data_IF_591486209517
#
_entry.id   IF_591486209517
#
_cell.length_a   1.000
_cell.length_b   1.000
_cell.length_c   1.000
_cell.angle_alpha   90.00
_cell.angle_beta   90.00
_cell.angle_gamma   90.00
#
_symmetry.space_group_name_H-M   'P 1'
#
loop_
_entity.id
_entity.type
_entity.pdbx_description
1 polymer ?
#
# COMPACT_ATOMS: atom_id res chain seq x y z
N UNK A 1 -44.31 7.51 12.83
CA UNK A 1 -42.80 7.42 12.53
C UNK A 1 -42.59 7.34 10.98
N UNK A 2 -43.07 6.45 10.14
CA UNK A 2 -42.87 6.26 8.56
C UNK A 2 -43.26 7.53 7.70
N UNK A 3 -43.96 8.22 8.39
CA UNK A 3 -44.39 9.33 7.35
C UNK A 3 -43.62 10.54 7.66
N UNK A 4 -42.65 10.80 9.06
CA UNK A 4 -42.11 11.49 9.40
C UNK A 4 -40.53 11.08 8.59
N UNK A 5 -40.03 10.29 8.63
CA UNK A 5 -38.95 9.90 7.85
C UNK A 5 -39.15 9.97 6.35
N UNK A 6 -40.37 10.01 6.05
CA UNK A 6 -40.50 10.17 4.37
C UNK A 6 -40.50 11.75 4.09
N UNK A 7 -40.74 12.47 4.96
CA UNK A 7 -41.01 14.20 4.96
C UNK A 7 -39.04 14.63 5.21
N UNK A 8 -38.30 14.33 6.13
CA UNK A 8 -37.44 14.37 5.95
C UNK A 8 -36.32 14.07 5.12
N UNK A 9 -36.35 12.88 4.57
CA UNK A 9 -35.87 13.19 3.66
C UNK A 9 -36.12 13.31 2.18
N UNK A 10 -37.60 13.82 2.32
CA UNK A 10 -37.83 14.51 0.91
C UNK A 10 -37.33 16.06 0.77
N UNK A 11 -37.55 16.28 2.31
CA UNK A 11 -36.83 18.07 2.08
C UNK A 11 -35.44 18.09 2.00
N UNK A 12 -34.71 16.74 2.32
CA UNK A 12 -33.17 16.82 2.53
C UNK A 12 -32.46 16.70 0.99
N UNK A 13 -33.59 15.78 0.16
CA UNK A 13 -33.65 15.63 -1.47
C UNK A 13 -33.91 16.85 -2.25
N UNK A 14 -34.46 17.76 -1.51
CA UNK A 14 -34.74 19.31 -2.28
C UNK A 14 -33.60 20.28 -2.31
N UNK A 15 -32.72 20.06 -0.76
CA UNK A 15 -31.67 21.06 -0.77
C UNK A 15 -30.53 20.72 -1.43
N UNK A 16 -30.29 19.44 -2.25
CA UNK A 16 -29.32 18.53 -2.86
C UNK A 16 -29.48 18.91 -4.17
N UNK A 17 -30.74 19.26 -4.62
CA UNK A 17 -30.73 19.53 -6.44
C UNK A 17 -30.41 20.97 -6.51
N UNK A 18 -29.78 20.89 -7.71
CA UNK A 18 -29.46 22.00 -8.50
C UNK A 18 -31.34 22.41 -8.87
N UNK A 19 -31.59 23.56 -8.95
CA UNK A 19 -32.96 23.75 -9.36
C UNK A 19 -33.05 23.37 -10.26
N UNK A 20 -34.75 22.86 -10.58
CA UNK A 20 -35.08 22.17 -11.73
C UNK A 20 -35.19 23.59 -12.60
N UNK A 21 -35.03 24.15 -14.06
CA UNK A 21 -34.96 22.74 -14.83
C UNK A 21 -33.65 22.45 -14.71
N UNK A 22 -32.34 23.43 -14.26
CA UNK A 22 -31.43 23.01 -14.46
C UNK A 22 -30.21 21.72 -14.46
N UNK A 23 -30.69 20.97 -13.40
CA UNK A 23 -30.47 19.43 -13.04
C UNK A 23 -30.61 18.78 -14.65
N UNK A 24 -32.07 18.72 -15.16
CA UNK A 24 -32.20 18.28 -16.73
C UNK A 24 -31.27 18.39 -17.39
N UNK A 25 -31.50 19.42 -17.78
CA UNK A 25 -30.05 20.46 -18.58
C UNK A 25 -28.89 19.83 -18.58
N UNK A 26 -28.54 19.81 -17.41
CA UNK A 26 -26.86 18.66 -17.15
C UNK A 26 -26.66 18.20 -17.78
N UNK A 27 -28.20 17.02 -17.59
CA UNK A 27 -28.18 15.86 -17.52
C UNK A 27 -28.28 15.46 -19.18
N UNK A 28 -28.49 16.37 -19.66
CA UNK A 28 -29.10 16.43 -21.17
C UNK A 28 -27.82 16.83 -21.76
N UNK A 29 -27.28 18.02 -21.46
CA UNK A 29 -26.00 18.23 -22.48
C UNK A 29 -25.00 17.09 -22.36
N UNK A 30 -24.29 16.74 -20.81
CA UNK A 30 -23.39 15.43 -20.67
C UNK A 30 -24.12 14.02 -21.00
N UNK A 31 -25.80 14.08 -21.17
CA UNK A 31 -25.90 12.74 -22.40
C UNK A 31 -25.32 13.03 -23.88
N UNK A 32 -25.59 14.15 -24.10
CA UNK A 32 -25.82 14.33 -25.64
C UNK A 32 -23.74 14.45 -26.01
N UNK A 33 -22.92 14.74 -25.05
CA UNK A 33 -21.82 14.68 -24.62
C UNK A 33 -20.91 13.55 -24.82
N UNK A 34 -21.79 12.44 -24.42
CA UNK A 34 -21.31 10.74 -24.31
C UNK A 34 -21.70 9.85 -25.83
N UNK A 35 -23.31 10.77 -25.80
CA UNK A 35 -23.64 9.64 -27.27
C UNK A 35 -23.16 10.24 -28.75
N UNK A 36 -22.15 10.96 -29.00
CA UNK A 36 -21.98 11.47 -29.96
C UNK A 36 -20.32 10.42 -30.25
N UNK A 37 -19.74 10.13 -29.41
CA UNK A 37 -18.11 9.32 -29.49
C UNK A 37 -18.90 7.90 -29.77
N UNK A 38 -19.46 7.75 -28.57
CA UNK A 38 -20.46 6.17 -28.46
C UNK A 38 -21.17 6.11 -29.98
N UNK A 39 -21.84 6.71 -30.69
CA UNK A 39 -22.66 6.53 -31.96
C UNK A 39 -21.37 6.70 -33.01
N UNK A 40 -20.37 7.06 -32.73
CA UNK A 40 -19.53 6.97 -33.99
C UNK A 40 -18.62 5.76 -34.18
N UNK A 41 -18.59 4.96 -32.86
CA UNK A 41 -18.11 3.89 -32.52
C UNK A 41 -18.81 2.55 -32.52
N UNK A 42 -20.26 2.57 -32.09
CA UNK A 42 -21.22 1.63 -32.79
C UNK A 42 -21.35 1.95 -34.01
N UNK A 43 -21.93 3.33 -34.73
CA UNK A 43 -22.04 3.11 -36.19
C UNK A 43 -21.10 2.11 -36.92
N UNK A 44 -19.72 2.81 -36.76
CA UNK A 44 -18.35 2.52 -37.41
C UNK A 44 -18.34 0.33 -37.11
N UNK A 45 -18.86 0.24 -35.99
CA UNK A 45 -18.51 -2.08 -36.13
C UNK A 45 -19.84 -2.17 -36.59
N UNK A 46 -21.05 -1.68 -36.74
CA UNK A 46 -22.12 -2.11 -36.93
C UNK A 46 -22.43 -2.30 -38.57
N UNK A 47 -23.33 -3.41 -39.52
CA UNK A 47 -23.12 -3.64 -40.82
C UNK A 47 -24.15 -2.38 -40.97
N UNK A 48 -23.96 -1.53 -41.83
CA UNK A 48 -24.86 -0.61 -42.92
C UNK A 48 -25.87 -1.22 -43.53
N UNK A 49 -27.68 -1.19 -42.67
CA UNK A 49 -28.54 -0.84 -43.63
C UNK A 49 -28.63 0.38 -44.40
N UNK A 50 -28.24 0.34 -45.78
CA UNK A 50 -28.99 1.37 -46.33
C UNK A 50 -30.57 1.59 -46.64
N UNK A 51 -31.38 2.04 -45.70
CA UNK A 51 -32.68 2.32 -45.70
C UNK A 51 -32.56 3.73 -45.91
N UNK A 52 -33.74 3.40 -46.96
CA UNK A 52 -33.86 5.08 -47.50
C UNK A 52 -34.37 6.52 -46.29
N UNK A 53 -33.59 7.24 -46.90
CA UNK A 53 -32.99 8.26 -45.60
C UNK A 53 -32.42 8.13 -44.59
N UNK A 54 -31.27 7.06 -44.33
CA UNK A 54 -30.43 6.89 -43.45
C UNK A 54 -31.02 7.01 -42.52
N UNK A 55 -32.51 6.39 -42.27
CA UNK A 55 -33.55 5.82 -41.09
C UNK A 55 -32.43 5.25 -40.11
N UNK A 56 -31.98 4.57 -40.18
CA UNK A 56 -30.98 3.62 -39.25
C UNK A 56 -30.27 4.19 -38.42
N UNK A 57 -28.98 5.52 -39.04
CA UNK A 57 -28.64 6.13 -38.25
C UNK A 57 -28.89 6.95 -37.39
N UNK A 58 -30.53 7.49 -37.38
CA UNK A 58 -31.24 8.70 -36.75
C UNK A 58 -31.84 7.13 -36.05
N UNK A 59 -32.07 6.42 -36.38
CA UNK A 59 -32.87 5.35 -34.72
C UNK A 59 -31.81 4.93 -33.97
N UNK A 60 -30.42 4.26 -34.79
CA UNK A 60 -29.22 3.84 -33.67
C UNK A 60 -29.06 5.08 -32.81
N UNK A 61 -29.02 6.28 -33.13
CA UNK A 61 -28.47 7.29 -32.73
C UNK A 61 -29.51 7.90 -31.64
N UNK A 62 -30.92 7.83 -31.94
CA UNK A 62 -32.48 8.08 -30.26
C UNK A 62 -32.10 6.72 -29.76
N UNK A 63 -32.06 5.87 -30.27
CA UNK A 63 -31.58 4.24 -28.87
C UNK A 63 -30.61 4.44 -28.35
N UNK A 64 -29.17 4.75 -28.72
CA UNK A 64 -28.07 5.69 -28.03
C UNK A 64 -28.44 6.31 -26.84
N UNK A 65 -28.91 7.80 -27.07
CA UNK A 65 -29.18 8.71 -26.41
C UNK A 65 -30.74 8.18 -25.39
N UNK A 66 -31.20 7.29 -25.35
CA UNK A 66 -32.01 6.85 -24.16
C UNK A 66 -31.16 5.78 -23.37
N UNK A 67 -30.63 5.13 -23.93
CA UNK A 67 -29.75 4.21 -22.90
C UNK A 67 -29.22 4.98 -22.12
N UNK A 68 -28.35 6.26 -22.79
CA UNK A 68 -27.20 6.65 -21.65
C UNK A 68 -28.07 7.45 -21.18
N UNK A 69 -29.10 7.61 -21.09
CA UNK A 69 -30.05 8.36 -20.30
C UNK A 69 -30.53 7.72 -19.42
N UNK A 70 -30.66 6.66 -19.49
CA UNK A 70 -31.65 5.78 -18.52
C UNK A 70 -30.22 5.35 -17.38
N UNK A 71 -29.28 5.34 -18.11
CA UNK A 71 -27.89 4.62 -17.21
C UNK A 71 -27.44 6.21 -16.31
N UNK A 72 -27.78 7.20 -17.12
CA UNK A 72 -27.35 8.47 -16.08
C UNK A 72 -27.88 8.57 -14.93
N UNK A 73 -29.66 8.66 -15.66
CA UNK A 73 -30.59 8.56 -14.87
C UNK A 73 -30.36 7.72 -12.92
N UNK A 74 -29.86 6.36 -13.48
CA UNK A 74 -29.99 4.87 -13.08
C UNK A 74 -28.29 5.61 -11.87
N UNK A 75 -27.63 5.77 -12.50
CA UNK A 75 -26.38 6.47 -11.61
C UNK A 75 -26.38 7.39 -10.63
N UNK A 76 -27.07 8.08 -10.98
CA UNK A 76 -27.24 9.14 -9.64
C UNK A 76 -28.04 8.54 -8.19
N UNK A 77 -28.60 7.65 -9.13
CA UNK A 77 -29.95 7.10 -7.67
C UNK A 77 -28.53 6.14 -6.94
N UNK A 78 -27.90 5.07 -7.81
CA UNK A 78 -26.85 4.18 -7.18
C UNK A 78 -25.99 5.03 -6.22
N UNK A 79 -24.92 6.49 -7.11
CA UNK A 79 -23.96 6.93 -6.11
C UNK A 79 -24.74 7.62 -4.95
N UNK A 80 -25.95 8.19 -5.13
CA UNK A 80 -27.19 8.51 -3.42
C UNK A 80 -27.05 7.12 -2.41
N UNK A 81 -26.81 6.10 -2.83
CA UNK A 81 -27.09 4.99 -2.35
C UNK A 81 -25.72 4.55 -1.49
N UNK A 82 -24.83 4.69 -2.41
CA UNK A 82 -23.07 4.17 -1.88
C UNK A 82 -22.89 5.67 -1.16
N UNK A 83 -22.96 6.46 -0.95
CA UNK A 83 -23.09 7.96 -0.08
C UNK A 83 -23.45 7.47 0.97
N UNK A 84 -24.84 6.90 0.85
CA UNK A 84 -25.66 6.85 2.53
C UNK A 84 -25.27 5.33 2.86
N UNK A 85 -25.06 4.32 2.43
CA UNK A 85 -24.75 3.08 3.00
C UNK A 85 -22.62 3.37 3.33
N UNK A 86 -22.48 4.47 2.68
CA UNK A 86 -20.37 4.78 2.94
C UNK A 86 -21.04 5.25 4.94
N UNK A 87 -21.92 6.58 4.67
CA UNK A 87 -21.85 7.39 6.40
C UNK A 87 -22.63 6.25 7.07
N UNK A 88 -23.63 5.41 6.72
CA UNK A 88 -23.97 4.00 8.08
C UNK A 88 -22.74 3.75 8.16
N UNK A 89 -21.73 2.77 7.49
CA UNK A 89 -20.71 2.30 7.71
C UNK A 89 -19.69 2.97 9.14
N UNK A 90 -19.50 4.34 8.46
CA UNK A 90 -18.78 4.70 9.46
C UNK A 90 -19.46 5.72 10.76
N UNK A 91 -20.50 5.73 10.59
CA UNK A 91 -21.62 5.89 12.07
C UNK A 91 -21.46 4.63 12.77
N UNK A 92 -21.73 3.46 12.43
CA UNK A 92 -21.11 1.64 12.80
C UNK A 92 -19.98 2.27 13.36
N UNK A 93 -18.73 2.15 12.30
CA UNK A 93 -17.63 2.10 12.99
C UNK A 93 -17.42 2.99 14.20
N UNK A 94 -17.65 4.43 13.84
CA UNK A 94 -17.86 5.25 15.29
C UNK A 94 -18.43 5.09 16.70
N UNK A 95 -19.42 3.96 16.51
CA UNK A 95 -20.15 3.47 17.82
C UNK A 95 -19.65 2.22 18.39
N UNK A 96 -18.91 1.40 17.75
CA UNK A 96 -18.58 -0.14 18.03
C UNK A 96 -16.37 0.45 18.13
N UNK A 97 -15.72 1.52 17.85
CA UNK A 97 -14.66 1.74 18.05
C UNK A 97 -13.75 1.09 17.11
N UNK A 98 -14.40 1.17 16.06
CA UNK A 98 -13.90 0.51 14.62
C UNK A 98 -13.96 1.74 13.62
N UNK A 99 -13.00 1.58 12.60
CA UNK A 99 -13.02 2.68 11.77
C UNK A 99 -14.05 3.56 11.50
N UNK A 100 -14.16 4.82 11.74
CA UNK A 100 -15.53 5.79 11.49
C UNK A 100 -15.28 7.19 11.24
N UNK A 101 -15.62 8.17 11.55
CA UNK A 101 -15.48 9.28 11.30
C UNK A 101 -14.57 10.16 12.06
N UNK A 102 -13.84 9.70 13.02
CA UNK A 102 -12.24 10.12 13.36
C UNK A 102 -11.22 9.56 12.87
N UNK A 103 -11.31 8.42 12.38
CA UNK A 103 -10.40 8.03 11.55
C UNK A 103 -10.04 8.96 10.11
N UNK A 104 -11.00 9.07 9.67
CA UNK A 104 -11.02 9.90 8.42
C UNK A 104 -10.66 11.10 8.22
N UNK A 105 -11.00 12.04 9.33
CA UNK A 105 -10.56 12.59 9.99
C UNK A 105 -9.35 13.04 10.46
N UNK A 106 -8.65 12.61 10.93
CA UNK A 106 -7.09 11.99 11.63
C UNK A 106 -6.32 11.62 10.10
N UNK A 107 -6.95 10.23 9.36
CA UNK A 107 -6.23 10.00 7.92
C UNK A 107 -6.23 11.05 6.92
N UNK A 108 -7.26 12.22 6.91
CA UNK A 108 -7.07 13.59 6.06
C UNK A 108 -6.35 14.25 6.73
N UNK A 109 -6.23 14.60 8.12
CA UNK A 109 -5.14 15.25 8.14
C UNK A 109 -3.62 15.20 7.96
N UNK A 110 -3.83 13.75 8.18
CA UNK A 110 -2.26 13.06 7.96
C UNK A 110 -2.00 13.40 6.58
N UNK A 111 -2.54 13.07 5.73
CA UNK A 111 -2.44 13.45 4.28
C UNK A 111 -1.52 14.63 4.22
N UNK A 112 -2.97 15.81 4.34
CA UNK A 112 -2.66 17.17 4.06
C UNK A 112 -1.12 17.50 4.75
N UNK A 113 -0.92 17.21 6.09
CA UNK A 113 0.63 17.15 6.69
C UNK A 113 1.61 16.74 5.79
N UNK A 114 1.21 15.49 5.56
CA UNK A 114 2.41 14.66 4.74
C UNK A 114 2.84 15.15 3.20
N UNK A 115 2.02 15.70 2.61
CA UNK A 115 1.96 16.48 1.65
C UNK A 115 2.35 18.19 1.94
N UNK A 116 2.25 19.11 3.05
CA UNK A 116 2.98 20.16 3.29
C UNK A 116 4.77 20.06 3.31
N UNK A 117 5.02 18.80 3.66
CA UNK A 117 6.03 18.39 3.68
C UNK A 117 7.21 17.37 3.24
N UNK A 118 6.39 17.29 2.21
CA UNK A 118 6.87 16.39 0.79
C UNK A 118 7.44 17.30 -0.25
N UNK A 119 8.44 17.37 -0.90
CA UNK A 119 8.89 17.98 -2.27
C UNK A 119 8.46 17.54 -3.59
N UNK A 120 8.09 16.48 -3.83
CA UNK A 120 6.80 16.21 -4.53
C UNK A 120 5.46 15.56 -3.88
N UNK A 121 4.64 16.60 -3.90
CA UNK A 121 3.07 15.51 -3.06
C UNK A 121 2.60 14.54 -3.80
N UNK A 122 2.73 14.52 -5.02
CA UNK A 122 1.82 13.66 -6.20
C UNK A 122 2.54 12.49 -6.26
N UNK A 123 3.40 11.66 -5.98
CA UNK A 123 4.14 11.11 -5.68
C UNK A 123 4.14 10.14 -4.25
N UNK A 124 3.51 10.91 -3.20
CA UNK A 124 2.68 10.06 -2.20
C UNK A 124 1.47 9.82 -2.61
N UNK A 125 0.46 10.47 -3.23
CA UNK A 125 -0.74 10.27 -3.89
C UNK A 125 -0.91 8.66 -4.93
N UNK A 126 0.35 8.95 -5.57
CA UNK A 126 0.39 7.50 -6.47
C UNK A 126 1.25 6.56 -6.12
N UNK A 127 2.38 6.32 -4.99
CA UNK A 127 2.57 5.51 -3.97
C UNK A 127 2.01 4.73 -3.45
N UNK A 128 0.56 5.77 -3.33
CA UNK A 128 -0.73 5.15 -2.49
C UNK A 128 -1.63 4.10 -3.14
N UNK A 129 -1.85 4.71 -4.50
CA UNK A 129 -2.43 4.24 -5.36
C UNK A 129 -2.04 3.48 -6.08
N UNK A 130 -0.56 2.93 -6.50
CA UNK A 130 0.20 1.59 -6.90
C UNK A 130 0.14 0.53 -6.13
N UNK A 131 -0.57 -0.47 -6.24
CA UNK A 131 -0.81 -1.92 -6.05
C UNK A 131 0.63 -2.19 -5.98
N UNK A 132 0.93 -3.04 -4.34
CA UNK A 132 2.19 -3.70 -4.11
C UNK A 132 1.93 -4.96 -4.98
N UNK A 133 2.88 -4.70 -6.09
CA UNK A 133 3.16 -6.20 -6.71
C UNK A 133 3.30 -6.99 -6.25
N UNK A 134 2.38 -8.22 -6.64
CA UNK A 134 2.53 -9.45 -6.18
C UNK A 134 1.84 -9.44 -4.67
N UNK A 135 1.71 -8.51 -3.92
CA UNK A 135 1.24 -8.51 -2.55
C UNK A 135 0.71 -9.68 -2.01
N UNK A 136 -0.19 -10.43 -2.45
CA UNK A 136 -1.01 -11.57 -1.75
C UNK A 136 -0.08 -12.69 -1.61
N UNK A 137 0.55 -12.97 -2.52
CA UNK A 137 1.83 -13.82 -2.85
C UNK A 137 3.16 -13.59 -2.04
N UNK A 138 3.62 -12.43 -1.64
CA UNK A 138 4.86 -11.74 -0.87
C UNK A 138 4.15 -12.04 0.56
N UNK A 139 2.67 -11.85 0.72
CA UNK A 139 2.37 -12.16 2.26
C UNK A 139 1.90 -13.84 2.55
N UNK A 140 2.12 -14.29 1.30
CA UNK A 140 2.03 -16.02 1.59
C UNK A 140 3.10 -16.14 2.06
N UNK A 141 4.24 -16.05 1.16
CA UNK A 141 5.58 -16.41 1.14
C UNK A 141 6.20 -16.20 2.60
N UNK A 142 5.99 -15.18 3.28
CA UNK A 142 6.45 -14.59 4.17
C UNK A 142 6.54 -16.17 5.52
N UNK A 143 5.43 -16.54 5.55
CA UNK A 143 5.52 -17.94 6.17
C UNK A 143 6.24 -17.66 8.00
N UNK A 144 5.69 -16.59 8.99
CA UNK A 144 6.70 -15.94 9.65
C UNK A 144 6.22 -16.82 11.31
N UNK A 145 5.25 -17.70 10.95
CA UNK A 145 4.64 -18.57 11.93
C UNK A 145 5.10 -20.28 11.94
N UNK A 146 5.79 -20.36 10.60
CA UNK A 146 6.68 -21.55 10.34
C UNK A 146 7.56 -22.19 11.14
N UNK A 147 7.76 -23.09 11.90
CA UNK A 147 8.60 -23.68 12.57
C UNK A 147 10.32 -23.66 12.63
N UNK A 148 10.20 -23.77 11.16
CA UNK A 148 11.77 -23.80 10.65
C UNK A 148 12.13 -22.05 10.76
N UNK A 149 11.23 -21.73 9.96
CA UNK A 149 11.56 -20.13 10.08
C UNK A 149 12.18 -19.01 11.48
N UNK A 150 11.12 -19.98 12.39
CA UNK A 150 10.82 -19.52 13.41
C UNK A 150 12.39 -19.75 14.20
N UNK A 151 12.68 -21.03 14.19
CA UNK A 151 13.76 -22.30 15.04
C UNK A 151 15.02 -21.44 14.15
N UNK A 152 15.05 -20.96 13.27
CA UNK A 152 16.20 -20.22 12.79
C UNK A 152 16.67 -18.88 13.71
N UNK A 153 15.47 -17.91 13.43
CA UNK A 153 15.30 -16.85 13.72
C UNK A 153 16.01 -17.10 15.30
N UNK A 154 15.35 -17.85 16.44
CA UNK A 154 15.90 -18.10 17.42
C UNK A 154 17.58 -18.01 17.40
N UNK A 155 17.83 -19.64 16.51
CA UNK A 155 19.11 -19.83 16.34
C UNK A 155 19.64 -18.57 16.47
N UNK A 156 19.64 -17.65 15.53
CA UNK A 156 20.46 -16.48 15.13
C UNK A 156 20.79 -15.43 16.37
N UNK A 157 19.53 -14.90 17.26
CA UNK A 157 19.62 -14.63 18.58
C UNK A 157 20.62 -15.74 20.04
N UNK A 158 20.66 -16.28 19.57
CA UNK A 158 21.68 -17.30 20.42
C UNK A 158 23.17 -17.34 20.37
N UNK A 159 23.27 -17.18 18.75
CA UNK A 159 25.06 -17.38 17.66
C UNK A 159 25.37 -15.67 18.22
N UNK A 160 24.29 -14.50 17.83
CA UNK A 160 24.96 -13.26 17.74
C UNK A 160 24.16 -12.38 18.96
N UNK A 161 25.22 -11.52 19.28
CA UNK A 161 24.36 -10.49 20.35
C UNK A 161 23.97 -10.79 22.19
N UNK A 162 24.01 -12.58 22.21
CA UNK A 162 23.57 -12.78 23.40
C UNK A 162 23.89 -12.14 24.51
N UNK A 163 25.28 -11.78 24.50
CA UNK A 163 26.04 -11.49 25.55
C UNK A 163 25.76 -9.33 25.72
N UNK A 164 25.26 -9.20 25.39
CA UNK A 164 24.98 -7.95 25.31
C UNK A 164 23.98 -7.45 26.31
N UNK A 165 24.48 -6.36 27.30
CA UNK A 165 23.76 -6.10 28.97
C UNK A 165 23.01 -4.73 28.76
N UNK A 166 22.47 -4.04 29.34
CA UNK A 166 21.99 -2.91 29.85
C UNK A 166 21.37 -1.99 28.81
N UNK A 167 20.81 -2.51 27.67
CA UNK A 167 20.05 -2.32 26.49
C UNK A 167 18.79 -2.92 26.59
N UNK A 168 17.99 -3.08 27.87
CA UNK A 168 16.52 -3.82 27.98
C UNK A 168 15.72 -3.28 26.86
N UNK A 169 15.70 -1.61 26.60
CA UNK A 169 14.29 -1.21 25.97
C UNK A 169 14.74 -1.47 24.62
N UNK A 170 16.04 -1.95 24.03
CA UNK A 170 16.17 -2.19 22.40
C UNK A 170 16.10 -3.96 22.59
N UNK A 171 15.96 -4.75 23.22
CA UNK A 171 16.35 -6.23 23.05
C UNK A 171 15.80 -6.71 22.13
N UNK A 172 14.30 -6.31 21.52
CA UNK A 172 14.18 -6.87 20.48
C UNK A 172 14.58 -6.44 19.32
N UNK A 173 15.38 -5.35 19.31
CA UNK A 173 15.91 -4.71 17.89
C UNK A 173 17.26 -5.23 17.74
N UNK A 174 17.86 -5.45 19.21
CA UNK A 174 19.36 -6.40 18.93
C UNK A 174 18.92 -7.71 18.61
N UNK A 175 18.06 -8.41 19.19
CA UNK A 175 17.46 -10.03 18.48
C UNK A 175 17.38 -9.90 17.07
N UNK A 176 16.87 -8.90 16.59
CA UNK A 176 16.33 -8.43 15.19
C UNK A 176 17.78 -8.21 14.35
N UNK A 177 18.69 -7.64 14.66
CA UNK A 177 19.77 -7.46 14.72
C UNK A 177 21.29 -8.57 13.99
N UNK A 178 20.37 -9.09 15.38
CA UNK A 178 21.38 -10.84 15.40
C UNK A 178 20.90 -11.35 14.04
N UNK A 179 19.53 -11.54 13.66
CA UNK A 179 18.81 -12.17 12.40
C UNK A 179 19.29 -11.55 11.45
N UNK A 180 19.74 -10.43 11.13
CA UNK A 180 20.06 -9.45 10.19
C UNK A 180 21.17 -10.27 9.74
N UNK A 181 22.64 -10.34 10.93
CA UNK A 181 23.81 -10.25 10.87
C UNK A 181 24.10 -12.02 10.28
N UNK A 182 22.81 -12.99 10.71
CA UNK A 182 23.01 -14.00 10.73
C UNK A 182 22.72 -14.45 9.14
N UNK A 183 21.92 -13.76 8.39
CA UNK A 183 21.26 -13.56 6.99
C UNK A 183 22.38 -12.83 6.37
N UNK A 184 22.42 -11.87 6.58
CA UNK A 184 23.22 -11.20 5.72
C UNK A 184 24.58 -11.92 5.32
N UNK A 185 25.54 -12.40 6.44
CA UNK A 185 26.90 -12.69 6.49
C UNK A 185 27.25 -13.95 5.62
N UNK A 186 25.74 -14.67 5.08
CA UNK A 186 25.85 -15.78 4.36
C UNK A 186 24.60 -16.24 3.00
N UNK A 187 24.32 -14.50 3.26
CA UNK A 187 23.20 -15.06 1.86
C UNK A 187 23.71 -15.08 0.25
N UNK A 188 23.45 -15.66 -0.32
CA UNK A 188 24.08 -15.79 -1.74
C UNK A 188 23.00 -15.35 -2.42
N UNK A 189 23.52 -14.31 -3.34
CA UNK A 189 22.25 -13.47 -4.59
C UNK A 189 22.77 -14.30 -5.65
N UNK A 190 20.97 -14.88 -5.78
CA UNK A 190 20.95 -16.01 -7.44
C UNK A 190 19.79 -14.93 -7.92
N UNK A 191 19.66 -14.49 -9.33
CA UNK A 191 19.31 -13.85 -10.17
C UNK A 191 17.91 -15.11 -10.62
N UNK A 192 16.45 -14.88 -10.73
CA UNK A 192 15.65 -16.06 -11.39
C UNK A 192 15.97 -15.57 -12.90
N UNK A 193 15.57 -17.00 -13.47
CA UNK A 193 15.51 -17.04 -14.67
C UNK A 193 15.46 -16.25 -16.01
N UNK A 194 15.71 -15.63 -16.71
CA UNK A 194 15.36 -14.33 -17.71
C UNK A 194 14.00 -14.33 -17.76
N UNK A 195 13.10 -13.58 -17.37
CA UNK A 195 11.66 -13.27 -17.45
C UNK A 195 10.67 -13.98 -16.86
N UNK A 196 10.70 -14.56 -16.08
CA UNK A 196 10.32 -14.99 -14.53
C UNK A 196 10.54 -14.25 -13.53
N UNK A 197 9.62 -13.68 -12.60
CA UNK A 197 9.79 -13.44 -11.56
C UNK A 197 9.65 -14.88 -10.51
N UNK A 198 10.20 -15.12 -9.66
CA UNK A 198 9.56 -16.24 -8.72
C UNK A 198 10.05 -15.84 -7.23
N UNK A 199 8.49 -15.98 -6.65
CA UNK A 199 8.61 -15.15 -5.43
C UNK A 199 9.10 -16.73 -4.29
N UNK A 200 10.40 -16.88 -3.83
CA UNK A 200 10.59 -18.13 -3.09
C UNK A 200 10.00 -17.94 -1.56
N UNK A 201 9.63 -19.37 -0.75
CA UNK A 201 8.93 -18.65 0.59
C UNK A 201 10.36 -18.82 1.45
N UNK A 202 9.99 -17.61 2.60
CA UNK A 202 10.90 -18.20 3.42
C UNK A 202 11.23 -19.40 4.10
N UNK A 203 10.88 -20.46 4.14
CA UNK A 203 11.59 -21.64 4.41
C UNK A 203 12.07 -22.42 3.07
N UNK A 204 11.72 -21.74 1.92
CA UNK A 204 12.45 -22.13 0.37
C UNK A 204 13.52 -21.42 0.65
N UNK A 205 14.04 -20.46 1.11
CA UNK A 205 15.29 -19.72 1.05
C UNK A 205 16.31 -19.70 1.79
N UNK A 206 15.10 -20.08 3.13
CA UNK A 206 16.34 -20.56 3.74
C UNK A 206 17.06 -21.82 4.65
N UNK A 207 16.80 -22.82 2.96
CA UNK A 207 17.21 -24.31 3.05
C UNK A 207 18.63 -23.78 2.42
N UNK A 208 18.82 -22.99 1.94
CA UNK A 208 20.54 -22.78 1.01
C UNK A 208 20.69 -20.72 1.55
N UNK A 209 20.05 -20.32 2.13
CA UNK A 209 20.35 -18.76 2.48
C UNK A 209 20.93 -17.87 1.30
N UNK A 210 19.62 -18.27 0.19
CA UNK A 210 20.07 -17.87 -1.52
C UNK A 210 18.73 -17.34 -2.12
N UNK A 211 18.89 -16.41 -3.13
CA UNK A 211 17.83 -16.17 -3.99
C UNK A 211 18.14 -14.93 -4.39
N UNK A 212 16.93 -13.82 -4.94
CA UNK A 212 17.14 -12.73 -5.19
C UNK A 212 16.62 -11.30 -4.35
N UNK A 213 16.46 -10.38 -4.41
CA UNK A 213 16.31 -9.45 -3.67
C UNK A 213 14.83 -9.46 -2.68
N UNK A 214 14.08 -10.46 -3.85
CA UNK A 214 12.67 -10.48 -3.29
C UNK A 214 12.93 -11.69 -2.20
N UNK A 215 13.19 -12.83 -2.22
CA UNK A 215 13.59 -13.91 -1.43
C UNK A 215 13.93 -13.35 -0.34
N UNK A 216 15.30 -12.33 -0.52
CA UNK A 216 16.13 -12.15 0.45
C UNK A 216 14.91 -11.06 1.53
N UNK A 217 14.63 -10.33 1.17
CA UNK A 217 13.47 -9.45 1.64
C UNK A 217 12.41 -10.38 2.45
N UNK A 218 11.39 -11.16 1.92
CA UNK A 218 10.98 -12.26 2.43
C UNK A 218 11.31 -12.86 3.83
N UNK A 219 12.53 -13.72 3.27
CA UNK A 219 13.18 -14.72 4.83
C UNK A 219 13.48 -13.60 5.77
N UNK A 220 13.73 -12.72 5.27
CA UNK A 220 14.52 -11.42 6.41
C UNK A 220 12.74 -10.81 7.58
N UNK A 221 12.29 -10.83 6.60
CA UNK A 221 10.60 -9.93 7.18
C UNK A 221 10.34 -11.09 7.76
N UNK A 222 10.45 -12.19 7.57
CA UNK A 222 9.37 -13.35 7.79
C UNK A 222 10.48 -13.70 9.59
N UNK A 223 12.09 -13.58 9.27
CA UNK A 223 12.84 -14.20 10.77
C UNK A 223 12.51 -13.08 11.63
N UNK A 224 11.95 -11.19 11.00
CA UNK A 224 12.22 -10.42 12.20
C UNK A 224 11.25 -10.61 12.64
N UNK A 225 9.87 -10.77 12.05
CA UNK A 225 8.41 -10.63 12.57
C UNK A 225 8.27 -12.37 13.73
N UNK A 226 9.42 -13.21 13.00
CA UNK A 226 8.43 -14.53 13.97
C UNK A 226 9.10 -14.86 15.54
N UNK A 227 10.22 -13.25 15.79
CA UNK A 227 10.78 -12.83 17.14
C UNK A 227 9.65 -11.75 17.23
N UNK A 228 9.10 -11.09 17.11
CA UNK A 228 8.56 -9.89 17.52
C UNK A 228 8.74 -8.49 17.17
N UNK A 229 9.62 -8.36 16.29
CA UNK A 229 10.32 -7.77 15.64
C UNK A 229 9.04 -6.75 14.22
N UNK A 230 8.87 -5.72 14.16
CA UNK A 230 8.22 -4.99 13.28
C UNK A 230 8.67 -4.63 12.06
N UNK A 231 8.41 -5.37 11.09
CA UNK A 231 8.90 -5.02 9.43
C UNK A 231 8.47 -5.04 8.89
N UNK A 232 8.79 -4.13 7.45
CA UNK A 232 8.06 -4.01 6.29
C UNK A 232 8.81 -3.61 4.85
N UNK A 233 8.25 -3.96 3.87
CA UNK A 233 8.77 -4.58 2.60
C UNK A 233 8.74 -3.19 1.62
N UNK A 234 9.93 -2.68 1.15
CA UNK A 234 9.86 -1.47 0.05
C UNK A 234 10.23 -2.01 -1.38
N UNK A 235 9.21 -1.56 -2.03
CA UNK A 235 9.55 -2.18 -3.58
C UNK A 235 10.30 -0.32 -3.85
N UNK A 236 10.63 -0.63 -4.64
CA UNK A 236 11.38 0.68 -5.96
C UNK A 236 11.28 0.08 -7.41
N UNK A 237 11.94 1.19 -8.63
CA UNK A 237 11.56 0.87 -9.50
C UNK A 237 12.23 -0.90 -10.42
N UNK A 238 12.88 -1.11 -9.48
CA UNK A 238 13.19 -2.96 -10.13
C UNK A 238 13.95 -3.47 -8.34
N UNK A 239 13.74 -3.20 -7.46
CA UNK A 239 14.32 -3.80 -6.10
C UNK A 239 13.45 -3.51 -5.09
N UNK A 240 13.30 -4.73 -4.44
CA UNK A 240 12.86 -5.18 -3.40
C UNK A 240 14.17 -4.72 -1.56
N UNK A 241 13.75 -4.19 -1.27
CA UNK A 241 14.20 -4.61 0.49
C UNK A 241 13.35 -4.73 1.66
N UNK A 242 14.18 -5.02 2.85
CA UNK A 242 13.20 -4.92 4.11
C UNK A 242 14.22 -3.94 5.25
N UNK A 243 13.05 -3.06 5.50
CA UNK A 243 12.85 -2.59 6.67
C UNK A 243 12.66 -2.64 7.94
N UNK A 244 13.25 -2.50 8.76
CA UNK A 244 12.69 -2.44 10.39
C UNK A 244 12.30 -1.40 11.11
N UNK A 245 11.75 -1.44 12.18
CA UNK A 245 11.13 -0.24 13.09
C UNK A 245 12.03 -0.12 14.21
N UNK A 246 12.24 1.09 14.63
CA UNK A 246 13.76 0.90 15.41
C UNK A 246 12.50 1.84 16.56
N UNK A 247 11.85 2.37 16.34
CA UNK A 247 11.67 3.29 17.50
C UNK A 247 11.00 4.64 16.56
N UNK A 248 10.90 5.61 17.64
CA UNK A 248 10.99 7.25 16.83
C UNK A 248 12.54 8.03 16.58
N UNK A 249 12.36 9.33 16.68
CA UNK A 249 13.64 10.08 16.41
C UNK A 249 14.68 9.88 17.70
N UNK A 250 14.12 9.76 19.16
CA UNK A 250 14.94 9.73 20.38
C UNK A 250 15.71 8.32 19.82
N UNK A 251 15.09 7.77 19.46
CA UNK A 251 15.40 6.07 19.46
C UNK A 251 16.91 6.02 18.81
N UNK A 252 17.31 7.26 17.61
CA UNK A 252 17.87 6.96 16.58
C UNK A 252 19.57 6.98 16.85
N UNK A 253 20.03 7.89 18.20
CA UNK A 253 20.67 8.11 18.40
C UNK A 253 21.05 6.51 19.11
N UNK A 254 20.54 6.33 20.24
CA UNK A 254 20.71 5.07 21.00
C UNK A 254 21.06 3.75 19.67
N UNK A 255 20.13 3.66 18.99
CA UNK A 255 19.97 2.78 17.96
C UNK A 255 21.92 3.02 16.92
N UNK A 256 21.95 3.96 16.66
CA UNK A 256 23.19 4.49 15.97
C UNK A 256 24.20 4.53 16.37
N UNK A 257 24.77 4.42 18.16
CA UNK A 257 25.74 4.12 18.96
C UNK A 257 25.52 2.48 18.91
N UNK A 258 24.83 1.78 19.19
CA UNK A 258 24.47 0.29 19.59
C UNK A 258 25.01 -0.27 17.72
N UNK A 259 24.75 0.21 16.88
CA UNK A 259 25.25 -0.22 15.82
C UNK A 259 26.89 0.10 15.15
N UNK A 260 27.38 1.17 15.81
CA UNK A 260 28.66 1.27 15.54
C UNK A 260 29.82 1.32 16.12
N UNK A 261 28.99 1.15 17.52
CA UNK A 261 29.91 0.75 18.72
C UNK A 261 30.08 -0.45 19.33
N UNK A 262 29.17 -1.06 19.43
CA UNK A 262 28.44 -2.30 20.28
C UNK A 262 28.83 -3.41 19.18
N UNK A 263 27.60 -3.67 18.06
CA UNK A 263 26.99 -4.41 17.57
C UNK A 263 27.87 -5.07 15.82
N UNK A 264 28.10 -3.74 14.94
CA UNK A 264 28.81 -4.44 14.09
C UNK A 264 29.87 -3.27 14.13
N UNK A 265 30.97 -3.19 14.69
CA UNK A 265 31.79 -2.21 14.46
C UNK A 265 33.13 -2.47 13.43
N UNK A 266 33.28 -3.57 13.05
CA UNK A 266 34.18 -3.51 11.92
C UNK A 266 33.33 -3.11 10.47
N UNK A 267 31.78 -3.82 10.76
CA UNK A 267 31.34 -3.49 9.68
C UNK A 267 30.58 -2.24 8.73
N UNK A 268 30.37 -1.46 9.94
CA UNK A 268 29.97 0.01 10.00
C UNK A 268 30.62 1.26 10.20
N UNK A 269 32.33 0.83 10.28
CA UNK A 269 33.70 1.48 10.77
C UNK A 269 33.17 2.57 9.36
N UNK A 270 32.84 3.75 10.01
CA UNK A 270 33.33 5.18 9.01
C UNK A 270 32.18 5.67 7.69
N UNK A 271 30.75 4.25 7.99
CA UNK A 271 29.80 4.50 7.28
C UNK A 271 29.05 5.42 7.70
N UNK A 272 27.55 5.97 6.60
CA UNK A 272 26.42 6.29 7.29
C UNK A 272 25.67 5.46 7.99
N UNK A 273 24.08 5.82 8.62
CA UNK A 273 23.39 4.78 8.41
C UNK A 273 21.98 5.35 8.10
N UNK A 274 21.61 5.07 7.04
CA UNK A 274 20.63 5.37 6.40
C UNK A 274 19.03 5.06 6.80
N UNK A 275 17.99 5.73 7.18
CA UNK A 275 17.19 5.31 7.08
C UNK A 275 15.61 6.01 6.89
N UNK A 276 14.41 5.51 6.83
CA UNK A 276 13.17 6.53 6.66
C UNK A 276 12.31 7.20 7.41
N UNK A 277 11.88 8.03 7.94
CA UNK A 277 11.06 8.28 8.78
C UNK A 277 9.50 8.61 8.26
N UNK A 278 8.70 7.33 8.55
CA UNK A 278 7.14 7.52 8.26
C UNK A 278 6.37 8.71 8.42
N UNK A 279 5.15 8.95 7.74
CA UNK A 279 4.36 9.55 8.07
C UNK A 279 3.91 9.65 9.60
N UNK A 280 4.23 8.89 10.65
CA UNK A 280 3.78 8.74 11.73
C UNK A 280 5.13 9.08 12.78
N UNK A 281 5.82 9.42 12.34
CA UNK A 281 6.95 9.57 12.57
C UNK A 281 8.05 8.83 13.39
N UNK A 282 8.03 7.51 12.93
CA UNK A 282 8.20 6.22 13.07
C UNK A 282 9.59 6.22 12.24
N UNK A 283 11.13 5.48 12.96
CA UNK A 283 12.09 5.39 12.30
C UNK A 283 12.03 4.17 11.75
N UNK A 284 12.33 3.43 10.57
CA UNK A 284 12.25 2.66 9.54
C UNK A 284 14.20 2.42 9.29
N UNK A 285 14.95 1.44 9.50
CA UNK A 285 15.89 1.83 8.90
C UNK A 285 16.46 0.06 7.73
N UNK A 286 16.86 0.33 7.12
CA UNK A 286 17.46 -0.45 5.88
C UNK A 286 18.00 -1.53 6.26
N UNK A 287 17.34 -2.84 5.94
CA UNK A 287 18.14 -4.09 5.90
C UNK A 287 18.30 -5.38 4.96
N UNK A 288 18.76 -4.28 3.77
CA UNK A 288 18.46 -4.60 2.39
C UNK A 288 20.24 -5.40 2.44
N UNK A 289 20.33 -6.52 1.90
CA UNK A 289 21.58 -7.58 1.79
C UNK A 289 22.81 -6.81 1.10
N UNK A 290 22.51 -5.71 0.22
CA UNK A 290 23.82 -4.80 0.05
C UNK A 290 24.95 -4.22 1.15
N UNK A 291 24.34 -4.54 2.36
CA UNK A 291 25.23 -4.33 3.50
C UNK A 291 24.89 -5.42 4.25
N UNK A 292 26.46 -5.34 5.08
CA UNK A 292 26.37 -5.98 6.39
C UNK A 292 26.84 -5.64 7.71
N UNK A 293 25.60 -4.54 7.88
CA UNK A 293 25.32 -3.46 8.92
C UNK A 293 23.95 -2.88 8.36
N UNK A 294 22.76 -3.26 9.79
CA UNK A 294 21.79 -2.15 9.54
C UNK A 294 22.01 -0.85 8.93
N UNK A 295 21.12 -0.48 8.58
CA UNK A 295 20.66 1.06 7.72
C UNK A 295 21.79 1.27 6.43
N UNK A 296 22.85 0.25 5.97
CA UNK A 296 22.99 0.28 4.70
C UNK A 296 22.52 1.62 3.82
N UNK A 297 22.98 1.80 2.71
CA UNK A 297 22.91 2.49 1.48
C UNK A 297 21.36 1.81 0.70
N UNK A 298 21.06 2.89 0.52
CA UNK A 298 19.69 2.71 -0.68
C UNK A 298 20.27 2.28 -2.09
N UNK A 299 19.64 1.28 -2.44
CA UNK A 299 19.87 1.40 -3.95
C UNK A 299 18.86 2.17 -5.10
N UNK A 300 18.25 2.51 -4.35
CA UNK A 300 17.11 3.55 -5.38
C UNK A 300 16.39 4.24 -4.16
N UNK A 301 16.35 5.47 -4.56
CA UNK A 301 15.94 6.80 -3.93
C UNK A 301 14.53 6.58 -4.13
N UNK A 302 13.85 6.28 -5.08
CA UNK A 302 12.21 6.23 -5.59
C UNK A 302 11.26 5.14 -5.42
N UNK A 303 10.41 5.60 -4.07
CA UNK A 303 10.04 4.38 -3.27
C UNK A 303 8.29 4.45 -4.08
N UNK A 304 8.21 3.17 -4.66
CA UNK A 304 6.78 3.11 -5.34
C UNK A 304 5.90 2.52 -4.59
N UNK A 305 6.38 1.65 -3.65
CA UNK A 305 5.44 0.75 -2.40
C UNK A 305 5.71 0.65 -0.96
N UNK A 306 5.14 0.51 -0.13
CA UNK A 306 5.64 0.25 1.16
C UNK A 306 4.61 -0.68 1.58
N UNK A 307 4.73 -2.75 2.12
CA UNK A 307 4.06 -3.15 2.86
C UNK A 307 4.88 -3.39 3.90
N UNK A 308 3.48 -2.81 5.03
CA UNK A 308 4.11 -3.34 6.51
C UNK A 308 3.23 -4.50 6.90
N UNK A 309 3.77 -4.93 7.93
CA UNK A 309 3.65 -6.45 8.26
C UNK A 309 3.26 -6.21 10.05
N UNK A 310 2.01 -5.72 10.09
CA UNK A 310 1.50 -5.71 11.40
C UNK A 310 1.18 -7.03 12.33
#
# INVERSE_FOLDING_TARGET
MLRTVNYLITKAKQSFQVKKPWDDVIIFVLNLLIAIPIFIIVHQNTKNPNWYFNIDRVLLFVFILLIIQLILRVLRTIIIICIVLYIIALAFGSFYGRYGFSSITEDYRYMIYSMSDSPNPQDLILSKLLPFPNKSKIINAIEYDNRRVRDFALKATTKHFKKVNGYYKYRTIIQCFAVFKEINSRWNYVSDPKGRDYIATASESLLYLSGDCDDHSVLMAACIKSIGGTARLIHTGGHMYPEILIGNSIDLEPINYLIKKVLFVPESKRKLIHYHIDERGQVWLNLDYTAMYPGGPFMSEEILGALTLD
#
